data_IF_940363580917
#
_entry.id   IF_940363580917
#
_cell.length_a   1.000
_cell.length_b   1.000
_cell.length_c   1.000
_cell.angle_alpha   90.00
_cell.angle_beta   90.00
_cell.angle_gamma   90.00
#
_symmetry.space_group_name_H-M   'P 1'
#
loop_
_entity.id
_entity.type
_entity.pdbx_description
1 polymer ?
#
# COMPACT_ATOMS: atom_id res chain seq x y z
N UNK A 1 -29.42 -9.93 -23.57
CA UNK A 1 -28.44 -11.24 -23.58
C UNK A 1 -27.13 -10.63 -22.59
N UNK A 2 -27.15 -9.76 -24.18
CA UNK A 2 -25.18 -9.57 -23.97
C UNK A 2 -24.78 -8.49 -22.53
N UNK A 3 -26.01 -7.63 -22.75
CA UNK A 3 -26.04 -6.99 -21.39
C UNK A 3 -25.59 -7.38 -20.26
N UNK A 4 -26.46 -8.66 -19.94
CA UNK A 4 -26.33 -9.69 -18.89
C UNK A 4 -24.61 -10.28 -18.65
N UNK A 5 -24.00 -10.79 -20.07
CA UNK A 5 -23.09 -11.12 -19.85
C UNK A 5 -22.13 -9.99 -19.74
N UNK A 6 -21.90 -8.57 -20.36
CA UNK A 6 -21.11 -7.25 -20.02
C UNK A 6 -21.23 -7.40 -18.53
N UNK A 7 -21.87 -7.04 -17.59
CA UNK A 7 -22.29 -7.12 -15.90
C UNK A 7 -21.89 -8.26 -15.50
N UNK A 8 -21.71 -9.21 -15.47
CA UNK A 8 -21.10 -10.49 -14.90
C UNK A 8 -19.52 -9.88 -15.30
N UNK A 9 -18.81 -9.70 -16.32
CA UNK A 9 -17.81 -9.81 -16.59
C UNK A 9 -17.20 -8.55 -15.51
N UNK A 10 -18.04 -7.72 -15.55
CA UNK A 10 -17.93 -6.75 -14.86
C UNK A 10 -17.71 -6.90 -13.22
N UNK A 11 -18.49 -7.67 -12.59
CA UNK A 11 -18.27 -8.21 -11.71
C UNK A 11 -17.08 -8.96 -10.75
N UNK A 12 -16.86 -9.61 -12.34
CA UNK A 12 -15.51 -10.79 -11.93
C UNK A 12 -14.77 -9.69 -11.70
N UNK A 13 -14.88 -8.44 -12.58
CA UNK A 13 -13.31 -8.19 -12.59
C UNK A 13 -13.32 -6.96 -11.19
N UNK A 14 -14.58 -7.19 -10.88
CA UNK A 14 -14.07 -6.51 -9.58
C UNK A 14 -13.50 -7.39 -8.26
N UNK A 15 -14.21 -8.39 -8.54
CA UNK A 15 -13.89 -9.53 -7.90
C UNK A 15 -12.34 -10.19 -8.07
N UNK A 16 -11.74 -9.65 -8.87
CA UNK A 16 -10.03 -9.69 -9.38
C UNK A 16 -9.18 -8.82 -7.87
N UNK A 17 -10.27 -7.89 -7.79
CA UNK A 17 -9.24 -7.00 -6.77
C UNK A 17 -9.32 -7.31 -5.52
N UNK A 18 -7.80 -8.34 -4.72
CA UNK A 18 -8.13 -8.66 -4.03
C UNK A 18 -8.02 -7.96 -2.22
N UNK A 19 -7.68 -8.06 -1.29
CA UNK A 19 -7.57 -6.88 -0.07
C UNK A 19 -6.43 -6.69 0.06
N UNK A 20 -5.17 -7.64 -0.31
CA UNK A 20 -3.87 -6.97 -0.36
C UNK A 20 -3.62 -5.91 -1.57
N UNK A 21 -4.43 -5.93 -2.78
CA UNK A 21 -3.89 -4.19 -3.49
C UNK A 21 -4.89 -3.32 -2.83
N UNK A 22 -6.00 -3.42 -2.21
CA UNK A 22 -6.40 -2.43 -1.42
C UNK A 22 -5.41 -1.85 0.00
N UNK A 23 -4.75 -2.65 0.70
CA UNK A 23 -3.81 -2.77 1.66
C UNK A 23 -2.56 -2.10 1.15
N UNK A 24 -2.63 -2.85 0.11
CA UNK A 24 -1.16 -1.70 -0.33
C UNK A 24 -1.54 -0.32 -0.37
N UNK A 25 -2.32 -0.02 -1.50
CA UNK A 25 -3.32 1.65 -1.67
C UNK A 25 -3.24 2.11 -0.46
N UNK A 26 -3.68 1.69 0.66
CA UNK A 26 -3.58 2.31 1.63
C UNK A 26 -2.59 2.51 2.34
N UNK A 27 -1.83 1.66 2.58
CA UNK A 27 -0.40 2.09 3.34
C UNK A 27 0.84 2.74 2.22
N UNK A 28 0.63 2.89 0.96
CA UNK A 28 1.03 3.75 -0.24
C UNK A 28 0.62 5.14 0.35
N UNK A 29 -0.80 5.13 0.66
CA UNK A 29 -1.35 6.31 0.88
C UNK A 29 -0.48 7.15 2.18
N UNK A 30 -0.66 6.25 3.21
CA UNK A 30 0.01 6.56 4.48
C UNK A 30 1.28 6.70 4.49
N UNK A 31 2.14 6.37 3.99
CA UNK A 31 3.62 6.37 3.40
C UNK A 31 3.63 7.51 3.10
N UNK A 32 2.97 8.10 2.17
CA UNK A 32 3.91 9.00 1.22
C UNK A 32 2.71 10.56 2.08
N UNK A 33 2.00 10.30 2.70
CA UNK A 33 1.38 11.50 3.94
C UNK A 33 2.96 11.50 5.34
N UNK A 34 3.02 10.61 5.64
CA UNK A 34 4.46 10.44 6.64
C UNK A 34 5.34 11.32 5.63
N UNK A 35 5.69 10.61 4.85
CA UNK A 35 6.93 10.95 4.13
C UNK A 35 6.99 12.91 3.75
N UNK A 36 5.77 12.78 3.59
CA UNK A 36 5.44 14.76 2.91
C UNK A 36 5.88 15.39 4.31
N UNK A 37 5.36 14.72 5.47
CA UNK A 37 5.32 15.57 6.53
C UNK A 37 7.01 15.42 6.98
N UNK A 38 7.72 14.63 7.21
CA UNK A 38 8.74 14.47 7.99
C UNK A 38 10.19 14.79 6.79
N UNK A 39 9.63 13.91 5.71
CA UNK A 39 10.85 14.22 5.26
C UNK A 39 10.97 15.27 3.51
N UNK A 40 11.98 16.25 3.94
CA UNK A 40 11.94 17.31 2.85
C UNK A 40 12.10 17.08 1.56
N UNK A 41 13.02 16.18 1.09
CA UNK A 41 13.60 16.31 -0.23
C UNK A 41 12.33 15.44 -1.21
N UNK A 42 12.27 15.19 -2.28
CA UNK A 42 11.03 14.32 -3.24
C UNK A 42 11.90 13.38 -3.50
N UNK A 43 13.67 13.00 -3.35
CA UNK A 43 14.22 12.12 -3.90
C UNK A 43 14.29 10.88 -2.93
N UNK A 44 14.55 11.28 -1.64
CA UNK A 44 14.22 10.61 -0.51
C UNK A 44 13.20 9.78 -0.02
N UNK A 45 11.64 11.15 -0.32
CA UNK A 45 10.40 10.58 -0.09
C UNK A 45 10.83 9.22 -1.15
N UNK A 46 10.75 9.49 -2.67
CA UNK A 46 10.70 8.10 -3.08
C UNK A 46 11.61 7.15 -2.47
N UNK A 47 12.42 7.01 -2.05
CA UNK A 47 13.52 6.42 -1.63
C UNK A 47 12.72 5.74 -0.66
N UNK A 48 12.43 6.68 0.37
CA UNK A 48 11.54 5.79 1.45
C UNK A 48 10.40 5.02 1.22
N UNK A 49 9.58 5.26 -0.18
CA UNK A 49 8.52 4.80 -0.32
C UNK A 49 8.66 3.38 -0.95
N UNK A 50 9.81 3.44 -1.80
CA UNK A 50 10.09 2.25 -2.35
C UNK A 50 10.72 1.14 -1.22
N UNK A 51 11.41 1.65 0.07
CA UNK A 51 12.01 1.14 1.01
C UNK A 51 10.82 -0.03 1.45
N UNK A 52 9.61 0.63 1.95
CA UNK A 52 8.21 0.41 2.01
C UNK A 52 7.99 -0.49 1.84
N UNK A 53 7.37 -0.34 -0.06
CA UNK A 53 7.10 -1.36 -0.89
C UNK A 53 7.44 -2.29 -0.83
N UNK A 54 8.94 -1.72 -1.00
CA UNK A 54 9.77 -3.63 -0.93
C UNK A 54 9.84 -4.41 0.07
N UNK A 55 9.64 -3.72 1.44
CA UNK A 55 10.34 -4.40 2.55
C UNK A 55 9.14 -5.54 2.40
N UNK A 56 9.62 -6.74 2.91
CA UNK A 56 8.95 -8.27 3.07
C UNK A 56 8.20 -8.25 4.08
N UNK A 57 8.44 -7.90 5.67
CA UNK A 57 7.56 -8.03 6.74
C UNK A 57 6.80 -6.82 6.78
N UNK A 58 6.38 -5.59 5.50
CA UNK A 58 5.46 -5.04 5.59
C UNK A 58 4.75 -5.86 4.87
N UNK A 59 4.80 -6.46 3.12
CA UNK A 59 4.39 -6.95 2.21
C UNK A 59 3.56 -7.85 3.10
N UNK A 60 4.07 -8.80 3.92
CA UNK A 60 3.69 -10.11 4.72
C UNK A 60 1.95 -9.32 5.24
N UNK A 61 2.41 -8.43 6.41
CA UNK A 61 1.65 -7.75 6.96
C UNK A 61 0.41 -7.27 6.63
N UNK A 62 0.73 -6.66 5.35
CA UNK A 62 -0.47 -6.21 4.19
C UNK A 62 -1.00 -7.33 3.68
N UNK A 63 -0.64 -8.58 3.67
CA UNK A 63 -1.35 -9.92 3.27
C UNK A 63 -2.14 -10.50 4.13
N UNK A 64 -1.82 -10.35 5.11
CA UNK A 64 -2.71 -10.72 6.42
C UNK A 64 -3.68 -10.09 6.71
N UNK A 65 -3.55 -8.78 6.31
CA UNK A 65 -4.85 -7.57 6.46
C UNK A 65 -4.49 -6.90 7.80
N UNK A 66 -2.97 -7.02 8.31
CA UNK A 66 -2.58 -6.37 9.35
C UNK A 66 -2.24 -5.01 9.09
N UNK A 67 -3.36 -4.05 8.59
CA UNK A 67 -2.84 -2.47 7.59
C UNK A 67 -1.62 -1.68 9.29
N UNK A 68 -2.73 -1.94 10.46
CA UNK A 68 -2.31 -0.80 11.32
C UNK A 68 -0.99 -1.23 11.65
N UNK A 69 -0.12 -2.96 11.76
CA UNK A 69 0.90 -3.12 12.18
C UNK A 69 2.06 -2.74 10.77
N UNK A 70 1.37 -2.81 9.39
CA UNK A 70 2.51 -2.21 8.76
C UNK A 70 2.32 -0.88 8.80
N UNK A 71 1.60 0.00 9.25
CA UNK A 71 1.39 1.37 9.13
C UNK A 71 2.87 1.49 10.30
N UNK A 72 2.57 1.09 11.73
CA UNK A 72 3.57 1.01 12.63
C UNK A 72 5.04 0.81 12.39
N UNK A 73 5.35 -0.72 11.09
CA UNK A 73 6.33 -0.72 10.75
C UNK A 73 7.18 -0.09 9.77
N UNK A 74 6.01 1.04 8.93
CA UNK A 74 6.68 1.89 8.45
C UNK A 74 6.97 3.33 9.14
N UNK A 75 6.66 3.77 9.72
CA UNK A 75 7.08 4.60 10.66
C UNK A 75 8.02 4.29 11.56
N UNK A 76 8.22 2.98 12.07
CA UNK A 76 9.41 2.88 12.57
C UNK A 76 10.95 3.15 11.62
N UNK A 77 10.53 2.60 10.42
CA UNK A 77 11.63 2.67 9.43
C UNK A 77 12.19 4.15 9.26
N UNK A 78 10.96 4.90 9.03
CA UNK A 78 11.07 6.36 8.98
C UNK A 78 11.76 7.19 10.45
N UNK A 79 11.72 6.26 10.97
CA UNK A 79 12.57 6.80 12.75
C UNK A 79 14.05 6.22 12.40
N UNK A 80 14.13 5.64 11.80
CA UNK A 80 15.32 5.29 11.61
C UNK A 80 16.71 5.48 10.01
N UNK A 81 15.52 6.10 9.38
CA UNK A 81 15.67 6.78 8.52
C UNK A 81 16.68 8.10 8.34
N UNK A 82 18.14 8.03 7.45
CA UNK A 82 18.78 9.22 7.66
C UNK A 82 19.00 10.13 6.44
#
# INVERSE_FOLDING_TARGET
>A
MAKKLRIESEKIFKKIITKEEIGQMKIQNIVREIAKNKIATQNERKNYLNSIMSNKEIKQLIKEGQLKKAENQARSILRNWK
#
